data_IF_438135556858
#
_entry.id   IF_438135556858
#
_cell.length_a   1.000
_cell.length_b   1.000
_cell.length_c   1.000
_cell.angle_alpha   90.00
_cell.angle_beta   90.00
_cell.angle_gamma   90.00
#
_symmetry.space_group_name_H-M   'P 1'
#
loop_
_entity.id
_entity.type
_entity.pdbx_description
1 polymer ?
#
# COMPACT_ATOMS: atom_id res chain seq x y z
N UNK A 1 11.17 -7.17 -2.10
CA UNK A 1 11.06 -7.13 -0.25
C UNK A 1 12.02 -6.03 0.24
N UNK A 2 13.34 -5.88 0.07
CA UNK A 2 14.77 -5.68 0.13
C UNK A 2 14.36 -3.80 0.45
N UNK A 3 13.84 -3.25 -0.60
CA UNK A 3 13.66 -1.98 -0.50
C UNK A 3 12.42 -1.40 0.59
N UNK A 4 11.30 -2.31 0.91
CA UNK A 4 10.68 -2.28 1.89
C UNK A 4 11.46 -2.38 3.36
N UNK A 5 12.12 -3.58 3.20
CA UNK A 5 12.92 -3.77 4.60
C UNK A 5 14.00 -2.81 4.86
N UNK A 6 14.61 -1.75 3.61
CA UNK A 6 15.87 -0.85 3.81
C UNK A 6 15.08 0.44 4.47
N UNK A 7 13.78 0.74 4.26
CA UNK A 7 13.25 1.94 4.43
C UNK A 7 12.85 1.51 5.83
N UNK A 8 12.37 0.43 6.37
CA UNK A 8 12.20 0.47 7.76
C UNK A 8 13.07 0.40 8.66
N UNK A 9 14.32 0.00 8.60
CA UNK A 9 15.69 -0.13 8.94
C UNK A 9 16.10 1.38 9.35
N UNK A 10 16.05 2.15 7.96
CA UNK A 10 16.03 3.48 7.73
C UNK A 10 15.33 4.84 9.04
N UNK A 11 13.95 4.30 8.93
CA UNK A 11 13.28 4.61 10.42
C UNK A 11 13.75 4.41 11.56
N UNK A 12 13.78 3.15 11.59
CA UNK A 12 14.31 2.92 13.08
C UNK A 12 15.47 3.23 13.64
N UNK A 13 16.83 3.82 12.29
CA UNK A 13 17.68 4.19 13.33
C UNK A 13 17.65 5.73 12.92
N UNK A 14 16.74 6.25 12.42
CA UNK A 14 16.78 7.84 12.64
C UNK A 14 16.22 8.10 14.06
N UNK A 15 15.45 7.19 14.65
CA UNK A 15 14.91 7.08 16.02
C UNK A 15 13.82 7.85 15.67
N UNK A 16 12.88 8.14 14.52
CA UNK A 16 11.59 9.14 14.99
C UNK A 16 10.22 7.97 15.05
N UNK A 17 9.10 8.90 15.43
CA UNK A 17 8.06 7.61 15.26
C UNK A 17 7.45 8.14 13.98
N UNK A 18 6.87 7.14 13.35
CA UNK A 18 6.38 6.89 12.30
C UNK A 18 5.39 5.98 11.65
N UNK A 19 4.55 6.15 11.16
CA UNK A 19 3.74 5.43 10.06
C UNK A 19 4.15 4.95 8.77
N UNK A 20 4.77 3.74 8.80
CA UNK A 20 5.42 2.96 7.72
C UNK A 20 3.88 2.71 6.67
N UNK A 21 3.47 3.33 5.47
CA UNK A 21 3.03 3.00 4.73
C UNK A 21 3.14 2.16 3.56
N UNK A 22 3.23 0.97 3.50
CA UNK A 22 3.78 0.15 2.45
C UNK A 22 3.19 0.34 1.15
N UNK A 23 3.55 0.67 0.10
CA UNK A 23 2.64 1.20 -1.27
C UNK A 23 2.97 -0.27 -2.38
N UNK A 24 2.57 0.18 -3.83
CA UNK A 24 2.81 -0.63 -4.48
C UNK A 24 3.55 -0.14 -6.14
N UNK A 25 4.45 -0.81 -6.33
CA UNK A 25 5.39 -0.52 -7.25
C UNK A 25 4.90 0.25 -8.70
N UNK A 26 5.21 1.36 -9.56
CA UNK A 26 4.19 1.52 -10.36
C UNK A 26 5.06 1.49 -11.84
N UNK A 27 5.24 0.29 -12.52
CA UNK A 27 6.30 0.35 -13.33
C UNK A 27 5.16 0.60 -14.67
N UNK A 28 6.23 0.89 -15.95
CA UNK A 28 5.50 0.88 -17.09
C UNK A 28 5.10 -0.46 -17.21
N UNK A 29 4.39 -0.84 -17.37
CA UNK A 29 3.58 -1.98 -17.99
C UNK A 29 4.68 -2.50 -19.60
N UNK A 30 4.85 -3.55 -19.53
CA UNK A 30 5.75 -4.43 -20.58
C UNK A 30 4.03 -4.56 -21.48
N UNK A 31 4.88 -5.20 -23.18
CA UNK A 31 3.92 -5.54 -23.76
C UNK A 31 3.21 -7.08 -23.29
N UNK A 32 1.94 -6.88 -23.35
CA UNK A 32 1.13 -7.99 -22.22
C UNK A 32 1.13 -8.25 -21.09
N UNK A 33 1.48 -7.47 -20.53
CA UNK A 33 1.28 -7.19 -18.75
C UNK A 33 0.47 -6.26 -18.69
N UNK A 34 -0.58 -6.34 -17.44
CA UNK A 34 -1.59 -5.19 -16.91
C UNK A 34 -1.05 -4.12 -16.56
N UNK A 35 -1.72 -2.97 -16.49
CA UNK A 35 -1.13 -1.80 -16.08
C UNK A 35 -1.27 -1.90 -14.21
N UNK A 36 -0.39 -1.20 -13.93
CA UNK A 36 -0.01 -1.19 -12.09
C UNK A 36 -1.16 -1.30 -11.64
N UNK A 37 -2.04 -0.02 -12.12
CA UNK A 37 -3.75 -0.19 -11.72
C UNK A 37 -4.54 -0.93 -11.69
N UNK A 38 -4.16 -1.97 -12.34
CA UNK A 38 -5.10 -3.33 -12.22
C UNK A 38 -4.24 -4.29 -11.55
N UNK A 39 -3.43 -3.87 -10.82
CA UNK A 39 -2.44 -5.02 -9.87
C UNK A 39 -3.18 -4.69 -8.34
N UNK A 40 -3.73 -5.57 -7.50
CA UNK A 40 -3.47 -5.08 -6.31
C UNK A 40 -2.83 -5.33 -5.23
N UNK A 41 -2.91 -4.74 -3.88
CA UNK A 41 -1.88 -4.96 -2.95
C UNK A 41 -1.44 -6.90 -2.64
N UNK A 42 -0.10 -6.70 -2.84
CA UNK A 42 0.11 -8.12 -2.44
C UNK A 42 0.16 -8.35 -0.83
N UNK A 43 -1.10 -9.36 -0.91
CA UNK A 43 -1.18 -9.76 0.14
C UNK A 43 -0.19 -10.71 1.23
N UNK A 44 0.68 -11.08 0.26
CA UNK A 44 1.53 -12.42 1.29
C UNK A 44 2.66 -11.18 1.93
N UNK A 45 2.47 -9.99 1.02
CA UNK A 45 3.62 -8.94 1.69
C UNK A 45 3.35 -7.91 2.70
N UNK A 46 2.21 -7.73 2.99
CA UNK A 46 1.02 -7.62 4.15
C UNK A 46 1.38 -7.98 5.27
N UNK A 47 0.68 -9.17 4.78
CA UNK A 47 1.08 -10.21 5.96
C UNK A 47 2.19 -9.99 6.39
N UNK A 48 3.36 -10.84 5.50
CA UNK A 48 5.10 -10.97 6.21
C UNK A 48 5.12 -9.49 7.08
N UNK A 49 4.73 -8.32 6.81
CA UNK A 49 5.02 -6.91 7.42
C UNK A 49 4.19 -7.46 8.83
N UNK A 50 2.70 -7.73 8.57
CA UNK A 50 1.76 -7.64 9.65
C UNK A 50 1.93 -9.20 11.04
N UNK A 51 2.57 -10.50 10.64
CA UNK A 51 2.83 -11.07 11.64
C UNK A 51 4.89 -11.13 11.55
N UNK A 52 5.29 -10.22 11.21
CA UNK A 52 7.13 -10.10 11.55
C UNK A 52 7.56 -8.93 12.20
N UNK A 53 7.85 -7.99 11.06
CA UNK A 53 8.92 -6.57 11.96
C UNK A 53 8.03 -6.20 12.52
N UNK A 54 6.30 -5.77 11.85
CA UNK A 54 5.73 -4.66 12.34
C UNK A 54 4.52 -5.40 12.42
N UNK A 55 4.28 -6.40 13.48
CA UNK A 55 3.55 -7.28 13.96
C UNK A 55 2.83 -6.44 15.34
N UNK A 56 3.34 -5.64 15.75
CA UNK A 56 3.06 -4.59 17.14
C UNK A 56 2.59 -3.14 16.80
N UNK A 57 1.63 -2.65 17.32
CA UNK A 57 1.24 -1.29 17.10
C UNK A 57 1.48 -0.67 18.27
N UNK A 58 2.08 -0.93 19.01
CA UNK A 58 2.97 -0.27 20.38
C UNK A 58 4.28 0.07 20.18
N UNK A 59 5.10 -0.39 18.61
CA UNK A 59 6.47 0.18 18.53
C UNK A 59 6.19 1.63 18.04
N UNK A 60 7.67 2.40 18.05
CA UNK A 60 7.42 3.62 17.59
C UNK A 60 7.68 3.53 15.99
N UNK A 61 7.64 2.58 14.93
CA UNK A 61 7.11 2.29 14.08
C UNK A 61 5.92 1.03 13.46
N UNK A 62 5.28 1.85 12.78
CA UNK A 62 3.87 0.63 12.70
C UNK A 62 3.38 0.84 11.32
N UNK A 63 2.58 -0.23 11.35
CA UNK A 63 2.30 -0.60 9.95
C UNK A 63 1.02 0.03 9.28
N UNK A 64 1.10 0.35 7.82
CA UNK A 64 -0.41 1.23 7.03
C UNK A 64 -0.33 0.58 5.81
N UNK A 65 -0.92 1.03 4.93
CA UNK A 65 -0.95 0.56 3.56
C UNK A 65 -1.46 1.85 2.74
N UNK A 66 -0.35 1.86 1.52
CA UNK A 66 -0.71 3.19 0.96
C UNK A 66 -1.06 2.82 -0.65
N UNK A 67 -2.74 3.05 -0.43
CA UNK A 67 -3.09 1.91 -1.41
C UNK A 67 -3.48 2.79 -2.83
N UNK A 68 -4.17 2.57 -3.83
CA UNK A 68 -3.83 3.22 -4.78
C UNK A 68 -5.09 4.35 -4.90
N UNK A 69 -6.13 3.58 -4.37
CA UNK A 69 -7.94 3.77 -4.34
C UNK A 69 -8.86 4.04 -5.84
N UNK A 70 -9.31 4.47 -5.37
CA UNK A 70 -10.79 4.55 -6.67
C UNK A 70 -10.29 5.89 -7.67
N UNK A 71 -9.43 7.05 -7.41
CA UNK A 71 -8.99 7.72 -8.50
C UNK A 71 -7.88 7.17 -9.59
N UNK A 72 -7.18 6.71 -8.73
CA UNK A 72 -5.77 5.79 -8.86
C UNK A 72 -6.14 3.98 -9.71
N UNK A 73 -6.84 3.80 -9.33
CA UNK A 73 -7.34 2.11 -10.17
C UNK A 73 -8.93 1.65 -10.09
N UNK A 74 -9.04 0.64 -10.92
CA UNK A 74 -10.37 0.23 -10.92
C UNK A 74 -11.11 -0.20 -9.11
N UNK A 75 -12.65 0.18 -8.98
CA UNK A 75 -13.14 -0.38 -7.83
C UNK A 75 -13.04 -1.61 -7.21
N UNK A 76 -12.56 -2.42 -8.28
CA UNK A 76 -12.03 -3.80 -7.92
C UNK A 76 -10.75 -3.88 -6.92
N UNK A 77 -9.82 -2.77 -7.60
CA UNK A 77 -8.79 -3.08 -7.17
C UNK A 77 -8.92 -2.70 -5.00
N UNK A 78 -9.67 -1.26 -5.73
CA UNK A 78 -9.80 -0.62 -4.54
C UNK A 78 -10.49 -0.86 -3.28
N UNK A 79 -11.72 -1.62 -3.84
CA UNK A 79 -12.40 -2.57 -2.97
C UNK A 79 -11.66 -3.64 -2.41
N UNK A 80 -10.95 -4.43 -3.29
CA UNK A 80 -10.05 -5.44 -2.77
C UNK A 80 -8.96 -4.29 -0.94
N UNK A 81 -7.98 -3.71 -2.12
CA UNK A 81 -6.84 -2.98 -0.87
C UNK A 81 -7.94 -2.59 0.00
N UNK A 82 -8.97 -1.96 0.17
CA UNK A 82 -9.84 -1.38 1.30
C UNK A 82 -10.00 -2.88 1.97
N UNK A 83 -10.28 -4.15 1.56
CA UNK A 83 -10.57 -4.93 2.65
C UNK A 83 -9.39 -5.90 3.02
N UNK A 84 -8.46 -5.92 2.52
CA UNK A 84 -6.77 -6.23 2.60
C UNK A 84 -6.77 -5.51 4.18
N UNK A 85 -6.84 -3.88 4.09
CA UNK A 85 -6.33 -3.34 5.42
C UNK A 85 -7.46 -3.38 6.44
N UNK A 86 -8.70 -3.28 6.14
CA UNK A 86 -9.64 -4.26 7.05
C UNK A 86 -9.30 -5.35 7.99
N UNK A 87 -8.87 -6.50 6.91
CA UNK A 87 -8.67 -7.69 7.83
C UNK A 87 -7.13 -7.62 8.68
N UNK A 88 -6.39 -6.84 8.29
CA UNK A 88 -5.06 -6.58 9.04
C UNK A 88 -5.19 -5.55 9.84
N UNK A 89 -6.30 -5.19 10.22
CA UNK A 89 -6.26 -3.92 11.14
C UNK A 89 -5.84 -2.47 10.96
N UNK A 90 -5.56 -2.29 10.18
CA UNK A 90 -4.68 -1.52 9.25
C UNK A 90 -5.04 0.16 8.92
N UNK A 91 -4.38 0.54 9.09
CA UNK A 91 -4.99 2.41 8.18
C UNK A 91 -4.53 2.38 6.80
N UNK A 92 -5.26 2.86 6.12
CA UNK A 92 -4.89 3.14 4.52
C UNK A 92 -4.93 4.26 4.23
N UNK A 93 -4.21 4.61 3.34
CA UNK A 93 -4.06 6.04 3.01
C UNK A 93 -4.04 5.84 1.27
N UNK A 94 -5.05 7.09 0.55
CA UNK A 94 -4.77 7.32 -0.55
C UNK A 94 -4.94 8.26 -1.61
N UNK A 95 -4.49 8.84 -2.50
CA UNK A 95 -4.41 10.12 -3.28
C UNK A 95 -5.96 9.95 -3.59
N UNK A 96 -6.45 11.44 -3.70
CA UNK A 96 -7.85 11.24 -3.81
C UNK A 96 -7.48 12.74 -5.31
N UNK A 97 -8.23 12.73 -6.75
CA UNK A 97 -8.30 13.55 -7.57
C UNK A 97 -8.95 14.65 -6.82
N UNK A 98 -10.48 14.33 -6.50
CA UNK A 98 -11.49 15.28 -6.05
C UNK A 98 -12.17 15.76 -7.25
N UNK A 99 -12.07 15.53 -8.83
CA UNK A 99 -12.66 15.85 -9.88
C UNK A 99 -13.26 14.32 -10.52
N UNK A 100 -14.81 14.64 -11.67
CA UNK A 100 -14.47 13.78 -11.85
C UNK A 100 -14.15 13.14 -13.11
N UNK A 101 -13.40 13.74 -13.29
CA UNK A 101 -11.97 13.24 -14.43
C UNK A 101 -11.11 12.48 -13.75
N UNK A 102 -11.09 11.12 -13.16
CA UNK A 102 -9.99 10.19 -12.58
C UNK A 102 -9.16 10.11 -13.74
N UNK A 103 -7.89 9.68 -12.82
CA UNK A 103 -7.27 9.26 -13.65
C UNK A 103 -7.17 7.86 -14.47
N UNK A 104 -8.15 7.04 -13.30
CA UNK A 104 -8.09 5.78 -14.33
C UNK A 104 -9.90 5.68 -14.56
N UNK A 105 -10.34 5.21 -15.63
CA UNK A 105 -11.89 5.40 -16.04
C UNK A 105 -12.54 4.27 -15.21
N UNK A 106 -13.50 4.49 -14.50
CA UNK A 106 -14.45 3.53 -14.17
C UNK A 106 -13.91 2.93 -12.98
N UNK A 107 -12.48 3.55 -12.24
CA UNK A 107 -12.50 3.62 -10.82
C UNK A 107 -13.38 4.48 -10.01
#
# INVERSE_FOLDING_TARGET
PEHTDAGIDALEESGIRALFGHGTPKPKPREGEPHYSQIPHPVSEIKRLRTGRLSSDDGRITLAMAILGADYSPLEVALHDMRLAREYGLLSSAHIWGDASRKVQGG
#
